data_IF_566758782768
#
_entry.id   IF_566758782768
#
_cell.length_a   1.000
_cell.length_b   1.000
_cell.length_c   1.000
_cell.angle_alpha   90.00
_cell.angle_beta   90.00
_cell.angle_gamma   90.00
#
_symmetry.space_group_name_H-M   'P 1'
#
loop_
_entity.id
_entity.type
_entity.pdbx_description
1 polymer ?
#
# COMPACT_ATOMS: atom_id res chain seq x y z
N UNK A 1 29.17 15.17 -21.60
CA UNK A 1 29.84 14.17 -20.33
C UNK A 1 28.15 14.03 -19.65
N UNK A 2 27.34 12.99 -19.88
CA UNK A 2 26.25 12.45 -19.48
C UNK A 2 26.57 12.03 -17.90
N UNK A 3 26.11 13.23 -17.12
CA UNK A 3 26.01 12.75 -15.92
C UNK A 3 24.61 11.65 -15.90
N UNK A 4 24.49 10.31 -16.14
CA UNK A 4 23.25 9.71 -15.53
C UNK A 4 22.70 10.47 -14.46
N UNK A 5 21.72 11.09 -14.48
CA UNK A 5 21.36 11.42 -13.03
C UNK A 5 20.87 10.09 -13.03
N UNK A 6 21.48 9.37 -11.85
CA UNK A 6 20.72 7.80 -11.06
C UNK A 6 19.19 8.21 -11.28
N UNK A 7 18.44 7.62 -12.78
CA UNK A 7 17.36 7.06 -12.23
C UNK A 7 16.79 6.04 -11.24
N UNK A 8 17.24 6.81 -9.67
CA UNK A 8 17.21 6.21 -8.77
C UNK A 8 15.90 6.49 -8.33
N UNK A 9 14.86 5.48 -9.52
CA UNK A 9 13.79 5.15 -9.16
C UNK A 9 12.70 5.93 -7.82
N UNK A 10 12.10 6.92 -7.98
CA UNK A 10 11.36 6.85 -7.26
C UNK A 10 10.10 6.43 -9.02
N UNK A 11 10.20 4.95 -9.28
CA UNK A 11 10.11 3.71 -8.03
C UNK A 11 9.02 4.14 -7.04
N UNK A 12 7.84 4.81 -7.74
CA UNK A 12 6.43 5.06 -7.35
C UNK A 12 5.61 3.76 -7.60
N UNK A 13 6.45 2.83 -8.28
CA UNK A 13 5.66 1.63 -7.49
C UNK A 13 4.73 1.59 -6.43
N UNK A 14 3.68 2.07 -6.60
CA UNK A 14 2.96 1.91 -5.09
C UNK A 14 3.30 0.44 -4.87
N UNK A 15 4.49 0.28 -4.05
CA UNK A 15 4.56 -0.64 -3.60
C UNK A 15 3.28 -0.82 -2.04
N UNK A 16 2.18 -1.71 -2.51
CA UNK A 16 1.46 -1.88 -1.69
C UNK A 16 1.84 -2.82 -0.96
N UNK A 17 2.64 -1.83 0.29
CA UNK A 17 3.33 -2.51 1.18
C UNK A 17 2.40 -2.68 2.14
N UNK A 18 1.36 -3.67 2.06
CA UNK A 18 0.79 -4.30 3.16
C UNK A 18 1.80 -4.37 4.15
N UNK A 19 2.24 -3.63 4.61
CA UNK A 19 3.37 -3.86 5.90
C UNK A 19 2.56 -3.52 7.33
N UNK A 20 1.54 -4.24 7.21
CA UNK A 20 1.16 -4.37 8.79
C UNK A 20 1.50 -5.35 9.96
N UNK A 21 2.78 -4.82 10.09
CA UNK A 21 3.34 -5.17 11.36
C UNK A 21 3.01 -3.86 12.67
N UNK A 22 2.09 -3.89 13.42
CA UNK A 22 1.84 -3.04 14.50
C UNK A 22 2.95 -4.19 15.69
N UNK A 23 4.01 -3.62 15.40
CA UNK A 23 4.93 -4.16 16.58
C UNK A 23 5.01 -2.39 17.42
N UNK A 24 3.65 -2.42 18.32
CA UNK A 24 3.83 -2.06 19.32
C UNK A 24 5.24 -2.00 21.00
N UNK A 25 6.06 -1.01 20.63
CA UNK A 25 7.12 -1.03 22.03
C UNK A 25 7.05 0.55 21.48
N UNK A 26 6.33 1.20 22.87
CA UNK A 26 6.51 2.79 22.84
C UNK A 26 7.90 2.85 23.50
N UNK A 27 8.47 3.38 22.77
CA UNK A 27 9.43 4.37 23.64
C UNK A 27 9.30 5.97 23.67
N UNK A 28 8.96 6.08 25.03
CA UNK A 28 8.79 7.24 24.89
C UNK A 28 9.90 8.74 25.25
N UNK A 29 9.75 9.92 24.97
CA UNK A 29 10.84 10.48 24.66
C UNK A 29 10.58 10.88 25.95
N UNK A 30 12.19 11.28 26.78
CA UNK A 30 12.18 12.00 27.81
C UNK A 30 11.79 12.80 28.31
N UNK A 31 11.09 13.19 29.50
CA UNK A 31 10.42 15.13 29.96
C UNK A 31 11.76 15.60 30.22
N UNK A 32 12.07 16.68 30.21
CA UNK A 32 12.45 17.57 31.14
C UNK A 32 12.52 17.64 32.63
N UNK A 33 13.15 17.89 33.39
CA UNK A 33 13.02 17.82 35.19
C UNK A 33 12.40 19.24 35.76
N UNK A 34 11.46 18.79 36.35
CA UNK A 34 10.26 19.71 37.09
C UNK A 34 10.73 20.12 38.73
N UNK A 35 10.63 20.86 38.91
CA UNK A 35 10.83 21.54 40.66
C UNK A 35 10.22 21.12 41.81
N UNK A 36 11.14 20.76 42.57
CA UNK A 36 10.07 20.73 43.97
C UNK A 36 8.91 20.70 44.35
N UNK A 37 7.79 20.15 44.52
CA UNK A 37 6.76 19.88 45.00
C UNK A 37 6.58 19.34 46.45
N UNK A 38 5.87 19.88 47.46
CA UNK A 38 5.67 19.42 48.72
C UNK A 38 5.16 17.96 49.01
N UNK A 39 5.68 17.27 50.15
CA UNK A 39 5.52 16.30 50.84
C UNK A 39 3.93 15.85 50.85
N UNK A 40 3.51 15.29 50.18
CA UNK A 40 2.03 14.73 50.08
C UNK A 40 1.81 12.84 51.22
N UNK A 41 0.92 13.14 51.74
CA UNK A 41 0.71 12.10 53.02
C UNK A 41 0.21 10.56 52.57
N UNK A 42 1.36 9.67 53.36
CA UNK A 42 1.28 8.18 52.86
C UNK A 42 -0.37 7.85 52.54
N UNK A 43 -0.82 7.37 52.04
CA UNK A 43 -1.68 6.27 51.61
C UNK A 43 -1.26 4.87 51.70
N UNK A 44 -2.07 4.07 52.29
CA UNK A 44 -1.87 2.45 52.60
C UNK A 44 -1.61 2.30 51.03
N UNK A 45 -0.15 0.87 50.87
CA UNK A 45 0.44 0.28 49.86
C UNK A 45 -0.83 -0.91 49.86
N UNK A 46 -1.24 -1.10 47.79
CA UNK A 46 -1.92 -2.39 47.64
C UNK A 46 -1.19 -3.59 48.01
N UNK A 47 -1.63 -4.35 48.20
CA UNK A 47 -1.29 -5.77 48.63
C UNK A 47 -0.67 -6.14 47.17
N UNK A 48 0.29 -6.69 46.91
CA UNK A 48 0.49 -6.95 45.48
C UNK A 48 -0.67 -8.86 45.34
N UNK A 49 -0.68 -8.79 44.05
CA UNK A 49 -2.16 -9.92 43.75
C UNK A 49 -0.79 -10.92 43.90
N UNK A 50 -1.30 -12.38 44.53
CA UNK A 50 -0.54 -12.94 44.03
C UNK A 50 0.09 -13.76 42.44
N UNK A 51 1.40 -14.17 42.00
CA UNK A 51 2.05 -14.23 41.03
C UNK A 51 0.49 -15.51 40.37
N UNK A 52 -0.14 -14.78 39.69
CA UNK A 52 -1.04 -15.26 38.63
C UNK A 52 -0.30 -16.53 38.51
N UNK A 53 -1.23 -17.71 38.52
CA UNK A 53 -0.73 -18.91 37.25
C UNK A 53 -1.16 -18.45 35.99
N UNK A 54 0.34 -18.56 34.91
CA UNK A 54 -0.11 -18.28 33.71
C UNK A 54 -1.13 -19.01 33.16
N UNK A 55 -2.29 -18.28 32.81
CA UNK A 55 -3.21 -18.92 32.18
C UNK A 55 -2.85 -19.09 30.87
N UNK A 56 -2.24 -20.11 30.40
CA UNK A 56 -2.28 -20.89 29.11
C UNK A 56 -3.36 -20.38 28.30
N UNK A 57 -3.28 -19.41 27.60
CA UNK A 57 -4.29 -18.93 26.45
C UNK A 57 -4.96 -20.27 25.86
N UNK A 58 -5.97 -20.70 25.55
CA UNK A 58 -6.50 -21.63 24.80
C UNK A 58 -6.69 -21.71 23.65
N UNK A 59 -7.18 -22.68 22.79
CA UNK A 59 -7.17 -22.81 21.29
C UNK A 59 -7.66 -21.57 20.73
N UNK A 60 -9.45 -21.99 21.15
CA UNK A 60 -10.38 -21.23 21.36
C UNK A 60 -10.27 -19.27 21.43
N UNK A 61 -9.52 -19.21 22.62
CA UNK A 61 -8.87 -18.04 23.22
C UNK A 61 -8.21 -17.61 21.59
N UNK A 62 -7.07 -17.97 21.23
CA UNK A 62 -5.77 -17.97 19.96
C UNK A 62 -7.46 -17.74 19.03
N UNK A 63 -8.23 -18.36 18.51
CA UNK A 63 -9.33 -18.55 17.73
C UNK A 63 -10.31 -16.92 17.32
N UNK A 64 -10.61 -16.43 19.12
CA UNK A 64 -11.49 -15.57 18.89
C UNK A 64 -10.22 -14.32 18.73
N UNK A 65 -9.22 -14.27 19.19
CA UNK A 65 -8.43 -13.06 18.58
C UNK A 65 -7.71 -12.81 17.53
N UNK A 66 -7.54 -14.07 16.77
CA UNK A 66 -7.65 -14.11 15.51
C UNK A 66 -8.71 -13.88 14.34
N UNK A 67 -9.86 -14.26 14.92
CA UNK A 67 -10.94 -13.66 14.28
C UNK A 67 -11.29 -11.95 13.98
N UNK A 68 -11.11 -11.69 15.54
CA UNK A 68 -11.21 -10.45 16.33
C UNK A 68 -10.06 -9.27 15.56
N UNK A 69 -8.62 -9.63 15.28
CA UNK A 69 -8.19 -9.01 14.14
C UNK A 69 -8.18 -9.48 13.10
N UNK A 70 -8.73 -10.64 12.33
CA UNK A 70 -8.61 -10.24 11.06
C UNK A 70 -9.94 -9.56 10.63
N UNK A 71 -11.06 -9.47 11.15
CA UNK A 71 -12.20 -8.79 10.93
C UNK A 71 -12.06 -7.25 10.88
N UNK A 72 -10.86 -6.73 11.49
CA UNK A 72 -10.69 -5.72 11.01
C UNK A 72 -10.18 -4.91 10.49
N UNK A 73 -9.26 -6.25 9.45
CA UNK A 73 -8.56 -6.08 8.13
C UNK A 73 -9.53 -6.66 6.97
N UNK A 74 -10.11 -7.57 7.07
CA UNK A 74 -10.95 -8.14 6.01
C UNK A 74 -12.14 -8.13 6.34
N UNK A 75 -12.95 -6.69 6.35
CA UNK A 75 -13.73 -6.14 6.44
C UNK A 75 -14.94 -6.74 5.59
N UNK A 76 -15.84 -6.83 6.10
CA UNK A 76 -17.36 -8.29 5.56
C UNK A 76 -16.75 -9.30 5.04
N UNK A 77 -15.46 -10.01 5.25
CA UNK A 77 -15.13 -11.14 4.77
C UNK A 77 -14.60 -12.57 6.15
N UNK A 78 -16.02 -12.81 6.86
CA UNK A 78 -15.86 -13.44 7.79
C UNK A 78 -15.39 -15.03 7.59
N UNK A 79 -15.74 -15.71 6.69
CA UNK A 79 -15.26 -16.84 5.61
C UNK A 79 -14.07 -16.74 5.19
N UNK A 80 -13.56 -15.73 5.07
CA UNK A 80 -11.98 -15.51 4.71
C UNK A 80 -11.31 -15.66 6.06
N UNK A 81 -11.45 -15.12 7.08
CA UNK A 81 -11.02 -14.91 8.61
C UNK A 81 -11.07 -16.60 8.86
N UNK A 82 -12.10 -17.23 8.92
CA UNK A 82 -12.33 -18.77 9.47
C UNK A 82 -11.32 -19.72 8.35
N UNK A 83 -11.16 -19.32 7.16
CA UNK A 83 -10.28 -20.49 6.20
C UNK A 83 -9.02 -20.11 6.69
N UNK A 84 -8.43 -18.53 6.68
CA UNK A 84 -6.98 -18.27 6.72
C UNK A 84 -6.47 -18.41 8.34
N UNK A 85 -7.33 -18.76 9.20
CA UNK A 85 -7.53 -19.40 10.77
C UNK A 85 -7.43 -20.99 10.72
N UNK A 86 -7.98 -21.50 9.49
CA UNK A 86 -7.85 -23.24 9.17
C UNK A 86 -6.43 -23.31 8.68
N UNK A 87 -5.95 -22.36 7.78
CA UNK A 87 -4.71 -22.45 7.42
C UNK A 87 -3.60 -22.34 8.22
N UNK A 88 -3.75 -21.37 9.16
CA UNK A 88 -2.94 -21.27 9.86
C UNK A 88 -2.37 -22.22 10.86
N UNK A 89 -3.43 -22.57 11.22
CA UNK A 89 -3.51 -23.74 12.63
C UNK A 89 -2.79 -25.49 11.77
N UNK A 90 -2.71 -25.18 10.63
CA UNK A 90 -1.77 -26.20 9.82
C UNK A 90 -0.54 -26.00 9.86
N UNK A 91 -0.01 -24.81 9.93
CA UNK A 91 1.71 -24.40 9.90
C UNK A 91 1.86 -24.41 11.83
N UNK A 92 0.90 -23.92 12.66
CA UNK A 92 1.52 -23.25 13.80
C UNK A 92 1.08 -24.55 14.81
N UNK A 93 1.90 -24.77 15.58
CA UNK A 93 1.10 -25.58 16.85
C UNK A 93 0.40 -24.83 17.54
N UNK A 94 0.17 -25.05 19.11
CA UNK A 94 -1.54 -24.78 19.91
C UNK A 94 0.20 -24.02 21.06
N UNK A 95 1.22 -24.82 21.09
CA UNK A 95 2.59 -24.58 21.89
C UNK A 95 2.77 -23.11 21.16
N UNK A 96 3.23 -23.13 20.02
CA UNK A 96 3.81 -22.27 19.18
C UNK A 96 2.41 -20.45 19.13
N UNK A 97 1.94 -21.12 19.25
CA UNK A 97 0.57 -19.69 19.31
C UNK A 97 0.56 -19.46 20.91
N UNK A 98 0.65 -20.10 21.51
CA UNK A 98 0.50 -19.68 23.33
C UNK A 98 1.76 -19.42 23.65
N UNK A 99 2.92 -19.88 23.05
CA UNK A 99 4.62 -19.08 23.07
C UNK A 99 4.34 -17.58 22.88
N UNK A 100 3.79 -17.17 21.70
CA UNK A 100 4.13 -15.67 20.82
C UNK A 100 5.60 -16.41 19.52
N UNK A 101 6.27 -17.25 19.59
CA UNK A 101 7.58 -17.88 18.71
C UNK A 101 6.57 -17.97 17.34
N UNK A 102 6.55 -17.28 16.64
CA UNK A 102 6.43 -17.09 15.25
C UNK A 102 7.31 -16.73 14.70
N UNK A 103 7.92 -18.33 13.72
CA UNK A 103 8.95 -17.67 12.85
C UNK A 103 8.42 -17.41 11.81
N UNK A 104 9.86 -16.21 11.14
CA UNK A 104 9.46 -15.35 10.25
C UNK A 104 8.93 -16.66 9.02
N UNK A 105 9.96 -17.42 8.67
CA UNK A 105 9.62 -18.50 7.36
C UNK A 105 8.13 -19.53 7.47
N UNK A 106 7.75 -19.32 8.72
CA UNK A 106 6.25 -20.26 8.70
C UNK A 106 5.46 -19.23 8.56
N UNK A 107 5.68 -18.03 8.82
CA UNK A 107 4.79 -16.85 8.43
C UNK A 107 4.44 -16.75 6.95
N UNK A 108 6.20 -16.49 6.50
CA UNK A 108 5.74 -16.17 4.91
C UNK A 108 5.07 -17.29 4.48
N UNK A 109 5.48 -18.93 5.19
CA UNK A 109 4.51 -19.57 4.54
C UNK A 109 3.26 -19.73 4.34
N UNK A 110 2.53 -19.83 6.02
CA UNK A 110 0.91 -19.77 5.81
C UNK A 110 0.52 -18.45 5.06
N UNK A 111 1.46 -17.14 4.93
CA UNK A 111 0.88 -16.14 4.03
C UNK A 111 0.39 -16.65 2.33
N UNK A 112 1.42 -17.27 1.98
CA UNK A 112 0.95 -17.57 0.74
C UNK A 112 -0.05 -18.98 0.66
N UNK A 113 0.09 -19.35 1.87
CA UNK A 113 -1.14 -20.56 1.58
C UNK A 113 -2.41 -20.03 1.99
N UNK A 114 -2.58 -18.98 2.58
CA UNK A 114 -4.03 -18.24 3.07
C UNK A 114 -4.41 -17.54 1.79
N UNK A 115 -2.99 -16.88 0.97
CA UNK A 115 -4.04 -16.33 0.01
C UNK A 115 -4.18 -17.61 -1.02
N UNK A 116 -3.35 -18.41 -1.20
CA UNK A 116 -4.02 -19.79 -2.57
C UNK A 116 -5.24 -20.36 -1.89
N UNK A 117 -5.11 -20.84 -0.83
CA UNK A 117 -6.64 -21.45 -0.59
C UNK A 117 -8.23 -20.45 0.12
N UNK A 118 -7.83 -19.25 0.21
CA UNK A 118 -9.17 -18.86 1.02
C UNK A 118 -9.12 -17.30 0.19
N UNK A 119 -8.05 -16.75 -1.03
CA UNK A 119 -8.70 -15.59 -2.00
C UNK A 119 -9.90 -15.73 -2.20
N UNK A 120 -10.35 -16.75 -2.30
CA UNK A 120 -11.84 -16.82 -3.25
C UNK A 120 -13.10 -16.69 -2.32
N UNK A 121 -12.80 -16.36 -1.04
CA UNK A 121 -13.70 -16.19 0.45
C UNK A 121 -13.92 -14.94 0.75
N UNK A 122 -13.23 -14.04 -0.24
CA UNK A 122 -13.16 -12.65 -0.35
C UNK A 122 -14.16 -11.88 -0.95
N UNK A 123 -15.01 -11.00 -0.83
CA UNK A 123 -16.47 -11.31 -1.27
C UNK A 123 -15.67 -9.90 -2.38
N UNK A 124 -15.91 -9.62 -3.99
CA UNK A 124 -15.55 -9.17 -5.16
C UNK A 124 -15.63 -7.70 -4.81
N UNK A 125 -16.88 -6.77 -4.20
CA UNK A 125 -16.78 -5.67 -3.67
C UNK A 125 -16.14 -5.37 -2.53
N UNK A 126 -15.44 -6.05 -1.59
CA UNK A 126 -14.42 -5.59 -0.86
C UNK A 126 -13.04 -5.84 -1.63
N UNK A 127 -12.50 -6.39 -2.51
CA UNK A 127 -11.53 -6.21 -3.22
C UNK A 127 -11.47 -5.25 -4.09
N UNK A 128 -12.45 -4.42 -5.18
CA UNK A 128 -13.10 -3.68 -5.79
C UNK A 128 -13.17 -2.25 -4.75
N UNK A 129 -13.56 -2.04 -3.57
CA UNK A 129 -13.94 -1.05 -2.92
C UNK A 129 -11.88 -1.04 -2.78
N UNK A 130 -11.21 -2.17 -2.17
CA UNK A 130 -9.97 -2.34 -1.74
C UNK A 130 -9.32 -1.23 -3.03
N UNK A 131 -9.14 -1.85 -4.43
CA UNK A 131 -8.27 -1.26 -5.41
C UNK A 131 -8.78 0.37 -5.69
N UNK A 132 -10.13 0.38 -5.79
CA UNK A 132 -10.90 1.63 -5.84
C UNK A 132 -10.32 2.89 -4.69
N UNK A 133 -10.01 2.28 -3.23
CA UNK A 133 -9.62 3.67 -2.33
C UNK A 133 -8.46 3.31 -2.87
N UNK A 134 -7.15 2.29 -3.05
CA UNK A 134 -5.99 2.51 -3.12
C UNK A 134 -5.51 3.07 -4.31
N UNK A 135 -6.55 3.35 -5.50
CA UNK A 135 -6.10 4.12 -6.59
C UNK A 135 -6.49 5.55 -6.65
N UNK A 136 -7.31 5.75 -5.77
CA UNK A 136 -7.87 6.98 -5.58
C UNK A 136 -6.94 7.78 -4.13
N UNK A 137 -6.50 6.78 -3.29
CA UNK A 137 -5.51 7.68 -2.15
C UNK A 137 -6.43 7.86 -1.03
N UNK A 138 -5.87 8.08 0.37
CA UNK A 138 -6.69 8.39 1.38
C UNK A 138 -6.15 9.22 1.83
N UNK A 139 -6.32 10.08 3.19
CA UNK A 139 -6.68 11.00 3.76
C UNK A 139 -5.83 12.26 3.23
N UNK A 140 -4.77 12.78 3.46
CA UNK A 140 -4.47 14.36 2.61
C UNK A 140 -4.25 13.50 1.14
N UNK A 141 -3.57 12.50 0.83
CA UNK A 141 -2.81 12.05 -0.32
C UNK A 141 -4.29 11.76 -1.29
N UNK A 142 -5.86 11.97 -1.25
CA UNK A 142 -6.91 11.35 -1.83
C UNK A 142 -6.95 12.30 -2.60
N UNK A 143 -7.63 11.39 -4.25
CA UNK A 143 -7.97 12.42 -4.99
C UNK A 143 -8.99 11.98 -5.78
N UNK A 144 -10.08 12.37 -5.18
CA UNK A 144 -11.48 11.82 -5.38
C UNK A 144 -11.88 12.18 -6.84
N UNK A 145 -11.20 13.00 -7.66
CA UNK A 145 -11.92 13.20 -9.10
C UNK A 145 -11.00 12.33 -10.20
N UNK A 146 -10.12 11.58 -9.58
CA UNK A 146 -9.53 9.88 -10.46
C UNK A 146 -10.40 8.90 -9.87
N UNK A 147 -11.85 9.08 -9.18
CA UNK A 147 -12.49 7.94 -8.95
C UNK A 147 -13.08 7.25 -10.22
N UNK A 148 -13.07 7.97 -10.75
CA UNK A 148 -13.97 7.41 -12.24
C UNK A 148 -13.15 6.87 -13.32
N UNK A 149 -11.77 7.02 -12.86
CA UNK A 149 -10.63 6.54 -14.04
C UNK A 149 -10.22 5.11 -12.91
N UNK A 150 -10.18 5.18 -11.73
CA UNK A 150 -10.17 4.09 -10.68
C UNK A 150 -11.22 3.00 -11.07
N UNK A 151 -12.25 3.22 -11.15
CA UNK A 151 -13.55 2.34 -11.27
C UNK A 151 -13.30 1.91 -13.01
N UNK A 152 -13.27 2.88 -13.92
CA UNK A 152 -12.92 2.29 -15.32
C UNK A 152 -11.59 0.83 -14.79
N UNK A 153 -10.56 1.65 -14.46
CA UNK A 153 -9.64 0.29 -14.87
C UNK A 153 -9.58 -0.87 -13.84
N UNK A 154 -10.48 -0.72 -13.12
CA UNK A 154 -10.91 -1.75 -12.29
C UNK A 154 -11.53 -2.70 -13.18
N UNK A 155 -12.86 -2.50 -13.98
CA UNK A 155 -13.78 -2.91 -14.91
C UNK A 155 -12.88 -3.48 -15.87
N UNK A 156 -11.94 -3.11 -16.40
CA UNK A 156 -10.80 -3.27 -17.55
C UNK A 156 -10.00 -4.54 -17.32
N UNK A 157 -9.24 -4.43 -15.75
CA UNK A 157 -9.05 -5.83 -15.16
C UNK A 157 -9.17 -6.66 -14.73
N UNK A 158 -10.56 -6.85 -14.70
CA UNK A 158 -11.23 -7.81 -13.99
C UNK A 158 -12.54 -8.45 -15.50
N UNK A 159 -11.92 -7.96 -16.65
CA UNK A 159 -11.94 -8.70 -17.85
C UNK A 159 -10.84 -9.71 -18.22
N UNK A 160 -9.68 -9.54 -17.47
CA UNK A 160 -8.46 -10.54 -17.81
C UNK A 160 -7.81 -10.67 -16.89
N UNK A 161 -8.71 -10.49 -15.65
CA UNK A 161 -8.23 -11.07 -14.01
C UNK A 161 -9.57 -11.47 -13.35
N UNK A 162 -9.36 -12.49 -12.77
CA UNK A 162 -10.51 -12.61 -11.25
C UNK A 162 -10.44 -11.75 -10.34
N UNK A 163 -10.87 -11.21 -9.45
CA UNK A 163 -10.68 -10.79 -8.21
C UNK A 163 -9.99 -10.95 -6.84
N UNK A 164 -10.11 -12.26 -6.85
CA UNK A 164 -9.01 -13.09 -6.31
C UNK A 164 -7.47 -12.76 -6.70
N UNK A 165 -7.22 -13.05 -8.08
CA UNK A 165 -6.04 -12.68 -8.97
C UNK A 165 -5.73 -11.41 -8.65
N UNK A 166 -6.23 -10.25 -8.50
CA UNK A 166 -6.44 -9.12 -8.39
C UNK A 166 -5.92 -8.29 -7.18
N UNK A 167 -6.49 -9.37 -6.03
CA UNK A 167 -6.01 -9.63 -4.55
C UNK A 167 -4.49 -9.62 -4.60
N UNK A 168 -4.06 -10.68 -5.49
CA UNK A 168 -2.98 -11.29 -4.77
C UNK A 168 -1.55 -10.38 -5.54
N UNK A 169 -0.46 -10.86 -4.64
CA UNK A 169 0.48 -9.54 -4.88
C UNK A 169 1.59 -10.20 -5.62
N UNK A 170 1.31 -11.90 -5.66
CA UNK A 170 2.38 -12.17 -6.98
C UNK A 170 1.26 -11.80 -8.35
N UNK A 171 0.51 -12.15 -8.60
CA UNK A 171 -0.48 -11.42 -9.95
C UNK A 171 0.16 -10.38 -10.29
N UNK A 172 -0.26 -9.07 -9.06
CA UNK A 172 0.12 -7.69 -9.58
C UNK A 172 1.32 -7.50 -9.70
N UNK A 173 2.69 -8.53 -9.56
CA UNK A 173 4.21 -8.37 -10.09
C UNK A 173 4.31 -8.66 -11.29
N UNK A 174 3.20 -9.89 -11.76
CA UNK A 174 3.80 -11.02 -12.76
C UNK A 174 4.10 -9.92 -14.13
N UNK A 175 4.60 -10.56 -15.24
CA UNK A 175 4.83 -9.70 -16.42
C UNK A 175 2.95 -9.74 -16.93
N UNK A 176 2.08 -10.68 -17.05
CA UNK A 176 0.85 -10.98 -17.12
C UNK A 176 0.14 -9.55 -16.79
N UNK A 177 0.27 -9.30 -15.85
CA UNK A 177 -0.01 -8.22 -15.34
C UNK A 177 0.41 -6.57 -15.55
N UNK A 178 1.75 -6.45 -15.88
CA UNK A 178 2.21 -5.42 -16.02
C UNK A 178 2.03 -5.31 -17.90
N UNK A 179 1.41 -6.32 -18.74
CA UNK A 179 1.43 -6.13 -20.25
C UNK A 179 0.12 -5.89 -19.83
N UNK A 180 -0.87 -6.05 -19.35
CA UNK A 180 -2.14 -6.12 -19.34
C UNK A 180 -2.47 -4.44 -19.08
N UNK A 181 -1.49 -4.18 -18.04
CA UNK A 181 -1.63 -2.36 -17.66
C UNK A 181 -1.83 -1.34 -18.63
N UNK A 182 -0.71 -1.39 -19.61
CA UNK A 182 -1.01 -0.35 -20.54
C UNK A 182 -2.19 -0.35 -21.11
N UNK A 183 -2.88 -1.51 -21.85
CA UNK A 183 -4.02 -1.56 -22.46
C UNK A 183 -5.24 -1.27 -22.12
N UNK A 184 -5.30 -1.35 -20.59
CA UNK A 184 -6.51 -1.32 -19.30
C UNK A 184 -6.18 0.31 -19.35
N UNK A 185 -5.18 1.31 -18.85
CA UNK A 185 -5.17 2.37 -18.62
C UNK A 185 -5.66 3.33 -20.38
N UNK A 186 -5.48 2.83 -21.34
CA UNK A 186 -5.27 3.41 -23.05
C UNK A 186 -6.55 3.33 -22.85
N UNK A 187 -7.71 2.06 -22.19
CA UNK A 187 -8.91 2.27 -22.43
C UNK A 187 -9.49 3.70 -21.45
N UNK A 188 -9.25 3.59 -20.72
CA UNK A 188 -9.99 4.57 -19.12
C UNK A 188 -9.05 6.04 -19.72
N UNK A 189 -8.45 6.32 -20.16
CA UNK A 189 -7.33 7.18 -20.60
C UNK A 189 -8.48 8.74 -20.21
N UNK A 190 -9.34 8.75 -20.76
CA UNK A 190 -10.24 9.88 -21.08
C UNK A 190 -11.21 10.16 -19.92
N UNK A 191 -10.76 9.06 -18.60
CA UNK A 191 -11.44 9.70 -17.25
C UNK A 191 -10.30 10.16 -16.23
N UNK A 192 -9.42 9.97 -16.60
CA UNK A 192 -8.18 10.84 -15.96
C UNK A 192 -8.15 12.66 -15.99
N UNK A 193 -8.44 12.60 -15.23
CA UNK A 193 -8.50 14.53 -14.86
C UNK A 193 -6.93 14.98 -15.62
N UNK A 194 -6.62 16.00 -16.13
CA UNK A 194 -5.42 16.18 -16.62
C UNK A 194 -4.90 17.40 -15.62
N UNK A 195 -5.85 18.07 -14.51
CA UNK A 195 -5.44 18.66 -13.33
C UNK A 195 -4.72 17.97 -12.12
N UNK A 196 -5.17 16.81 -12.35
CA UNK A 196 -4.50 15.23 -11.48
C UNK A 196 -2.95 14.92 -12.07
N UNK A 197 -3.36 14.51 -13.11
CA UNK A 197 -1.68 13.95 -13.85
C UNK A 197 -0.64 15.33 -13.79
N UNK A 198 -1.01 16.33 -14.06
CA UNK A 198 0.12 17.92 -14.10
C UNK A 198 0.47 17.70 -12.98
N UNK A 199 -0.36 18.15 -11.73
CA UNK A 199 -0.02 18.43 -10.58
C UNK A 199 0.70 16.67 -9.78
N UNK A 200 0.46 16.08 -10.27
CA UNK A 200 1.36 14.29 -9.76
C UNK A 200 2.69 14.96 -10.43
N UNK A 201 2.79 14.86 -11.87
CA UNK A 201 4.05 15.22 -12.55
C UNK A 201 4.58 16.70 -12.04
N UNK A 202 4.56 17.53 -11.97
CA UNK A 202 4.97 19.16 -11.16
C UNK A 202 5.18 18.64 -9.67
N UNK A 203 4.59 18.34 -9.11
CA UNK A 203 5.47 17.56 -7.54
C UNK A 203 6.56 16.83 -7.60
N UNK A 204 6.60 15.64 -9.00
CA UNK A 204 8.00 14.82 -9.00
C UNK A 204 9.19 15.63 -9.96
N UNK A 205 8.55 16.38 -10.79
CA UNK A 205 9.44 17.44 -11.61
C UNK A 205 10.56 18.14 -11.06
N UNK A 206 9.45 19.49 -10.27
CA UNK A 206 9.55 20.61 -9.92
C UNK A 206 9.69 20.51 -8.57
N UNK A 207 10.97 19.59 -7.72
CA UNK A 207 11.18 19.50 -6.92
C UNK A 207 12.48 20.89 -6.40
N UNK A 208 12.86 21.48 -7.43
CA UNK A 208 13.71 22.69 -7.49
C UNK A 208 12.55 23.53 -7.73
N UNK A 209 12.62 25.17 -7.33
CA UNK A 209 12.36 26.28 -8.02
C UNK A 209 12.40 26.62 -9.51
N UNK A 210 13.47 26.51 -9.45
CA UNK A 210 14.33 26.60 -10.53
C UNK A 210 14.08 26.24 -11.58
N UNK A 211 13.78 24.40 -11.31
CA UNK A 211 13.30 23.53 -12.69
C UNK A 211 11.83 23.68 -13.22
N UNK A 212 10.80 24.78 -12.78
CA UNK A 212 9.86 25.20 -12.82
C UNK A 212 9.48 25.44 -14.39
N UNK A 213 10.25 26.11 -15.01
CA UNK A 213 10.31 26.49 -16.57
C UNK A 213 10.15 25.51 -17.34
N UNK A 214 11.54 24.57 -16.72
CA UNK A 214 11.43 23.44 -17.38
C UNK A 214 10.30 21.93 -17.43
N UNK A 215 10.08 21.67 -16.39
CA UNK A 215 8.70 20.78 -16.00
C UNK A 215 7.48 21.47 -16.77
N UNK A 216 7.27 23.11 -16.74
CA UNK A 216 5.98 23.59 -17.75
C UNK A 216 5.99 23.27 -19.10
N UNK A 217 7.52 23.12 -19.36
CA UNK A 217 7.60 23.28 -20.39
C UNK A 217 7.55 21.33 -21.12
N UNK A 218 8.11 20.70 -20.35
CA UNK A 218 8.35 18.91 -20.73
C UNK A 218 6.76 18.58 -20.79
N UNK A 219 5.70 19.17 -19.36
CA UNK A 219 4.73 18.61 -19.69
C UNK A 219 3.86 18.90 -20.60
N UNK A 220 4.02 20.25 -21.40
CA UNK A 220 3.38 20.57 -22.65
C UNK A 220 3.82 19.35 -23.28
N UNK A 221 5.18 19.36 -23.41
CA UNK A 221 5.85 18.39 -25.15
C UNK A 221 5.56 17.06 -24.75
N UNK A 222 5.07 16.39 -23.05
CA UNK A 222 4.96 15.27 -22.87
C UNK A 222 3.28 14.99 -23.85
N UNK A 223 2.47 15.89 -23.32
CA UNK A 223 0.68 16.04 -23.88
C UNK A 223 0.62 16.03 -24.69
N UNK A 224 1.64 16.48 -25.99
CA UNK A 224 1.20 16.03 -26.99
C UNK A 224 1.37 14.39 -27.95
N UNK A 225 1.57 13.63 -27.26
CA UNK A 225 2.26 12.44 -27.41
C UNK A 225 1.49 11.46 -26.49
N UNK A 226 1.44 11.55 -25.18
CA UNK A 226 0.67 10.78 -24.08
C UNK A 226 -0.15 11.41 -23.32
N UNK A 227 -1.04 10.54 -23.34
CA UNK A 227 -2.77 10.86 -22.05
C UNK A 227 -1.95 11.35 -20.97
N UNK A 228 -3.33 12.04 -20.39
CA UNK A 228 -2.47 12.16 -18.68
C UNK A 228 -2.54 10.92 -18.01
N UNK A 229 -3.18 10.32 -18.40
CA UNK A 229 -3.49 8.77 -18.29
C UNK A 229 -2.34 8.41 -17.93
N UNK A 230 -1.61 8.05 -19.17
CA UNK A 230 -0.46 7.17 -19.25
C UNK A 230 1.05 8.01 -18.87
N UNK A 231 0.80 9.00 -18.20
CA UNK A 231 1.93 10.11 -17.60
C UNK A 231 1.62 9.62 -16.29
N UNK A 232 0.51 9.94 -15.50
CA UNK A 232 -0.01 9.94 -14.24
C UNK A 232 0.37 8.18 -13.76
N UNK A 233 0.43 7.37 -14.60
CA UNK A 233 0.55 5.87 -14.53
C UNK A 233 1.79 5.33 -15.03
N UNK A 234 2.71 6.22 -15.43
CA UNK A 234 4.08 5.81 -16.33
C UNK A 234 4.12 4.60 -16.70
N UNK A 235 3.43 4.66 -18.07
CA UNK A 235 2.55 3.57 -18.81
C UNK A 235 2.94 3.96 -20.54
N UNK A 236 3.36 4.84 -20.77
CA UNK A 236 4.26 5.42 -22.01
C UNK A 236 5.92 5.16 -22.14
N UNK A 237 6.08 4.66 -23.77
CA UNK A 237 7.51 4.71 -24.00
C UNK A 237 8.01 5.91 -23.48
N UNK A 238 9.05 5.86 -22.22
CA UNK A 238 9.44 7.06 -22.18
C UNK A 238 10.94 7.55 -23.03
N UNK A 239 11.44 6.74 -23.74
CA UNK A 239 12.29 7.01 -24.74
C UNK A 239 12.61 8.13 -25.55
N UNK A 240 11.46 7.75 -26.17
CA UNK A 240 10.97 8.81 -27.55
C UNK A 240 10.39 9.86 -26.84
N UNK A 241 9.56 9.70 -25.88
CA UNK A 241 8.94 10.84 -25.13
C UNK A 241 9.82 11.50 -24.54
N UNK A 242 11.09 11.61 -24.12
CA UNK A 242 11.93 12.47 -23.10
C UNK A 242 12.48 13.34 -24.05
N UNK A 243 13.54 12.35 -25.09
CA UNK A 243 14.30 13.00 -26.24
C UNK A 243 13.08 14.25 -26.81
N UNK A 244 12.23 13.94 -26.98
CA UNK A 244 11.61 15.02 -27.76
C UNK A 244 11.12 16.34 -26.50
N UNK A 245 11.06 16.23 -25.60
CA UNK A 245 10.89 16.82 -24.04
C UNK A 245 12.61 17.70 -24.32
N UNK A 246 13.78 16.95 -24.35
CA UNK A 246 15.25 17.27 -24.13
C UNK A 246 15.12 18.40 -25.50
N UNK A 247 14.90 17.66 -26.72
CA UNK A 247 15.13 18.49 -27.76
C UNK A 247 14.78 19.76 -27.56
N UNK A 248 13.17 20.33 -26.81
CA UNK A 248 12.37 21.37 -26.68
C UNK A 248 12.56 22.11 -25.48
N UNK A 249 13.28 21.30 -24.66
CA UNK A 249 13.04 21.89 -23.05
C UNK A 249 14.30 21.54 -22.56
N UNK A 250 15.74 21.23 -23.06
CA UNK A 250 17.22 21.02 -22.32
C UNK A 250 17.70 22.13 -22.05
N UNK A 251 17.16 23.32 -22.87
CA UNK A 251 17.99 24.46 -22.47
C UNK A 251 17.44 25.44 -21.68
N UNK A 252 16.43 25.20 -20.97
CA UNK A 252 15.58 25.75 -19.42
C UNK A 252 16.24 25.31 -18.02
N UNK A 253 17.02 24.01 -18.34
CA UNK A 253 17.45 23.04 -17.31
C UNK A 253 18.77 23.96 -16.68
N UNK A 254 19.55 24.66 -17.47
CA UNK A 254 20.68 25.56 -17.68
C UNK A 254 20.36 26.74 -16.95
N UNK A 255 19.15 27.53 -16.45
CA UNK A 255 19.17 28.77 -15.97
C UNK A 255 18.93 28.66 -14.14
#
# INVERSE_FOLDING_TARGET
MLASVPSGTPGLVATFVGALLVASCGGAPAKPPEPPAPAETAAPKPETPPPGAGSSATAADHHRDFMSGCAKKAINSPDYCECAWGEFRKVFTDEEMSSGDMPAAKLERVKSQVVGACASKIPEESIRDAFVTGCVGEGENAQPETKSFCECTWTEFRKKFSAAELGDEGTIKSERFTSARTPAIKVCAAKMPDGVAKAGFMKGCAKDPKAQPFCTCAWKELRKQVSAAELYTDTFDEKPAFAKVEKACGKLRKK
#
